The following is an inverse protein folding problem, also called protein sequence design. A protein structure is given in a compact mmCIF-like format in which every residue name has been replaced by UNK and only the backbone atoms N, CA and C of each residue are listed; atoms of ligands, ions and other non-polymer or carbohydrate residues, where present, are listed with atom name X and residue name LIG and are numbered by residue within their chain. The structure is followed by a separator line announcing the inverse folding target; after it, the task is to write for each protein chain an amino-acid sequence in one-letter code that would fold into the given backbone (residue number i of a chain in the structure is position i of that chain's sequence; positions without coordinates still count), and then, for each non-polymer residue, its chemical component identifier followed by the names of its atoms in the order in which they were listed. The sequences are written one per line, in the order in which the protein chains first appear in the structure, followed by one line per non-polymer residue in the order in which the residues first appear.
data_IF_015993749255
#
_entry.id   IF_015993749255
#
_cell.length_a   1.000
_cell.length_b   1.000
_cell.length_c   1.000
_cell.angle_alpha   90.00
_cell.angle_beta   90.00
_cell.angle_gamma   90.00
#
_symmetry.space_group_name_H-M   'P 1'
#
loop_
_entity.id
_entity.type
_entity.pdbx_description
1 polymer ?
#
# COMPACT_ATOMS: atom_id res chain seq x y z
N UNK A 1 -12.73 12.24 -18.94
CA UNK A 1 -12.48 11.81 -17.51
C UNK A 1 -13.50 10.69 -16.97
N UNK A 2 -12.85 9.53 -16.68
CA UNK A 2 -13.98 8.30 -15.74
C UNK A 2 -14.09 9.26 -14.21
N UNK A 3 -14.73 9.29 -13.50
CA UNK A 3 -14.47 9.61 -12.07
C UNK A 3 -13.62 8.56 -11.35
N UNK A 4 -12.95 9.34 -10.33
CA UNK A 4 -12.30 8.26 -9.66
C UNK A 4 -12.76 7.69 -8.63
N UNK A 5 -12.34 6.17 -8.92
CA UNK A 5 -13.93 5.12 -7.89
C UNK A 5 -13.57 5.31 -6.55
N UNK A 6 -12.72 6.08 -6.22
CA UNK A 6 -12.10 5.85 -4.37
C UNK A 6 -12.15 7.47 -4.33
N UNK A 7 -12.52 8.32 -3.22
CA UNK A 7 -12.37 9.86 -2.77
C UNK A 7 -11.91 9.60 -1.48
N UNK A 8 -11.60 10.50 -1.15
CA UNK A 8 -11.30 10.24 0.60
C UNK A 8 -11.98 11.97 0.81
N UNK A 9 -12.86 12.12 1.81
CA UNK A 9 -13.80 12.98 2.02
C UNK A 9 -13.21 14.22 2.85
N UNK A 10 -11.92 13.44 3.85
CA UNK A 10 -11.48 14.39 5.19
C UNK A 10 -10.65 14.94 4.38
N UNK A 11 -9.43 14.95 3.08
CA UNK A 11 -8.44 15.32 2.29
C UNK A 11 -9.18 15.92 1.52
N UNK A 12 -10.12 15.73 0.83
CA UNK A 12 -10.49 15.80 -0.78
C UNK A 12 -9.49 15.60 -1.67
N UNK A 13 -9.01 14.28 -1.68
CA UNK A 13 -7.79 13.61 -2.25
C UNK A 13 -8.88 12.46 -3.07
N UNK A 14 -8.01 11.83 -4.33
CA UNK A 14 -8.45 10.55 -4.88
C UNK A 14 -7.34 9.78 -5.17
N UNK A 15 -7.41 8.32 -4.03
CA UNK A 15 -5.79 7.71 -3.89
C UNK A 15 -5.81 7.04 -5.47
N UNK A 16 -4.93 6.85 -5.53
CA UNK A 16 -4.45 5.83 -6.82
C UNK A 16 -3.97 3.99 -6.36
N UNK A 17 -4.10 4.26 -5.23
CA UNK A 17 -3.98 2.92 -4.36
C UNK A 17 -4.32 2.58 -3.75
N UNK A 18 -5.54 1.36 -3.40
CA UNK A 18 -6.60 1.50 -2.12
C UNK A 18 -5.61 -0.11 -1.54
N UNK A 19 -5.77 -0.30 0.03
CA UNK A 19 -5.38 -0.95 0.41
C UNK A 19 -6.15 -2.16 1.55
N UNK A 20 -7.13 -2.98 1.50
CA UNK A 20 -7.68 -3.37 2.46
C UNK A 20 -6.94 -4.29 3.48
N UNK A 21 -6.20 -3.68 3.84
CA UNK A 21 -5.04 -4.53 4.94
C UNK A 21 -6.04 -5.44 6.13
N UNK A 22 -5.83 -6.54 6.59
CA UNK A 22 -6.05 -6.70 8.12
C UNK A 22 -6.94 -7.81 7.87
N UNK A 23 -7.88 -8.12 8.91
CA UNK A 23 -9.23 -9.38 8.98
C UNK A 23 -9.87 -9.08 7.46
N UNK A 24 -9.92 -9.62 6.41
CA UNK A 24 -10.55 -9.32 5.28
C UNK A 24 -12.09 -10.00 5.41
N UNK A 25 -12.42 -11.03 6.22
CA UNK A 25 -13.83 -10.99 6.38
C UNK A 25 -15.12 -10.38 6.88
N UNK A 26 -14.44 -8.84 7.43
CA UNK A 26 -14.98 -7.53 8.16
C UNK A 26 -15.05 -6.38 7.50
N UNK A 27 -14.80 -6.59 5.84
CA UNK A 27 -15.09 -5.56 4.89
C UNK A 27 -16.12 -5.38 4.03
N UNK A 28 -17.63 -5.39 4.51
CA UNK A 28 -18.25 -5.65 3.06
C UNK A 28 -17.88 -4.57 1.58
N UNK A 29 -17.55 -3.48 2.39
CA UNK A 29 -17.34 -2.55 1.29
C UNK A 29 -16.20 -2.69 -0.01
N UNK A 30 -15.49 -4.19 0.32
CA UNK A 30 -14.32 -4.82 -0.34
C UNK A 30 -14.52 -5.25 -1.28
N UNK A 31 -15.94 -5.92 -1.44
CA UNK A 31 -16.28 -6.38 -2.79
C UNK A 31 -17.28 -5.57 -3.63
N UNK A 32 -17.67 -4.90 -3.41
CA UNK A 32 -18.07 -4.22 -4.05
C UNK A 32 -17.15 -2.99 -4.44
N UNK A 33 -15.89 -2.45 -4.38
CA UNK A 33 -14.87 -1.80 -5.06
C UNK A 33 -14.24 -2.74 -6.15
N UNK A 34 -13.87 -3.71 -5.71
CA UNK A 34 -13.38 -4.90 -6.48
C UNK A 34 -14.22 -5.04 -7.74
N UNK A 35 -15.74 -5.35 -7.49
CA UNK A 35 -16.54 -5.22 -8.72
C UNK A 35 -16.71 -4.18 -9.66
N UNK A 36 -16.81 -2.92 -9.02
CA UNK A 36 -16.96 -1.86 -9.42
C UNK A 36 -15.54 -1.36 -10.32
N UNK A 37 -14.35 -1.97 -9.91
CA UNK A 37 -13.27 -1.61 -10.93
C UNK A 37 -12.88 -2.86 -11.69
N UNK A 38 -13.69 -4.25 -11.70
CA UNK A 38 -13.33 -5.17 -12.86
C UNK A 38 -14.27 -5.06 -14.11
N UNK A 39 -15.50 -4.10 -13.38
CA UNK A 39 -16.62 -4.22 -14.40
C UNK A 39 -16.31 -3.11 -15.39
N UNK A 40 -15.07 -1.91 -15.17
CA UNK A 40 -14.53 -1.39 -16.14
C UNK A 40 -14.07 -2.12 -17.39
N UNK A 41 -13.77 -1.15 -18.54
CA UNK A 41 -13.15 -2.19 -19.53
C UNK A 41 -11.79 -2.09 -18.91
N UNK A 42 -11.17 -3.37 -19.31
CA UNK A 42 -9.53 -3.59 -19.53
C UNK A 42 -9.24 -2.47 -20.73
N UNK A 43 -7.45 -1.68 -20.01
CA UNK A 43 -6.96 -0.50 -20.41
C UNK A 43 -5.88 -1.23 -20.61
N UNK A 44 -4.88 -0.11 -21.57
CA UNK A 44 -3.67 -1.02 -21.92
C UNK A 44 -2.90 0.55 -21.82
N UNK A 45 -2.39 0.50 -20.33
CA UNK A 45 -1.34 1.69 -19.92
C UNK A 45 -0.25 1.36 -20.74
N UNK A 46 0.44 0.36 -20.35
CA UNK A 46 1.95 -0.30 -20.56
C UNK A 46 2.87 0.18 -19.06
N UNK A 47 3.66 0.17 -19.54
CA UNK A 47 4.86 0.09 -18.86
C UNK A 47 5.15 1.91 -18.87
N UNK A 48 5.22 1.96 -16.98
CA UNK A 48 5.55 3.54 -16.86
C UNK A 48 7.01 4.47 -17.16
N UNK A 49 7.40 5.67 -17.50
CA UNK A 49 8.52 6.05 -17.83
C UNK A 49 9.04 6.12 -16.57
N UNK A 50 10.14 5.54 -16.27
CA UNK A 50 11.59 5.28 -15.26
C UNK A 50 10.92 5.20 -14.06
N UNK A 51 9.22 4.08 -13.76
CA UNK A 51 9.25 3.39 -12.78
C UNK A 51 8.99 2.09 -13.32
N UNK A 52 9.50 0.95 -12.06
CA UNK A 52 9.46 -0.57 -11.56
C UNK A 52 8.23 -0.72 -11.01
N UNK A 53 6.99 -1.35 -10.94
CA UNK A 53 5.91 -1.73 -10.44
C UNK A 53 6.66 -3.09 -9.47
N UNK A 54 6.44 -3.46 -8.39
CA UNK A 54 6.80 -4.65 -7.74
C UNK A 54 5.65 -5.17 -7.05
N UNK A 55 5.73 -6.59 -6.34
CA UNK A 55 4.97 -6.98 -5.59
C UNK A 55 5.33 -8.19 -5.05
N UNK A 56 4.81 -8.90 -4.06
CA UNK A 56 5.30 -9.75 -2.97
C UNK A 56 4.18 -11.44 -3.02
N UNK A 57 4.75 -12.03 -4.35
CA UNK A 57 3.64 -13.31 -4.09
C UNK A 57 4.46 -14.92 -4.29
N UNK A 58 4.33 -15.33 -3.42
CA UNK A 58 5.11 -16.43 -3.66
C UNK A 58 3.88 -17.50 -4.22
N UNK A 59 3.09 -17.44 -4.77
CA UNK A 59 2.35 -18.02 -6.03
C UNK A 59 1.56 -19.31 -4.90
N UNK A 60 1.41 -19.90 -3.66
CA UNK A 60 0.85 -20.82 -3.11
C UNK A 60 -0.36 -20.39 -3.06
N UNK A 61 -1.18 -19.00 -3.03
CA UNK A 61 -2.82 -18.95 -2.88
C UNK A 61 -2.90 -18.35 -4.38
N UNK A 62 -2.36 -18.41 -5.70
CA UNK A 62 -2.67 -18.21 -6.59
C UNK A 62 -1.96 -16.65 -7.11
N UNK A 63 -2.79 -15.99 -8.31
CA UNK A 63 -2.47 -14.57 -8.40
C UNK A 63 -2.98 -13.62 -7.21
N UNK A 64 -2.46 -12.95 -6.64
CA UNK A 64 -3.05 -11.59 -5.87
C UNK A 64 -3.98 -10.68 -6.65
N UNK A 65 -4.84 -9.96 -6.02
CA UNK A 65 -5.95 -9.06 -6.40
C UNK A 65 -5.39 -7.84 -7.18
N UNK A 66 -3.92 -7.54 -6.41
CA UNK A 66 -3.09 -6.65 -7.50
C UNK A 66 -2.58 -6.71 -8.69
N UNK A 67 -1.94 -8.07 -8.53
CA UNK A 67 -1.97 -8.36 -9.88
C UNK A 67 -2.48 -8.49 -11.03
N UNK A 68 -3.96 -9.08 -10.36
CA UNK A 68 -5.18 -8.93 -11.75
C UNK A 68 -5.42 -7.46 -11.84
N UNK A 69 -5.12 -6.79 -11.09
CA UNK A 69 -5.64 -5.11 -11.19
C UNK A 69 -4.71 -4.46 -12.35
N UNK A 70 -3.08 -4.96 -11.93
CA UNK A 70 -2.17 -4.45 -13.10
C UNK A 70 -2.73 -5.25 -14.53
N UNK A 71 -2.77 -6.28 -14.53
CA UNK A 71 -2.89 -6.96 -15.53
C UNK A 71 -4.68 -6.59 -16.36
N UNK A 72 -5.39 -6.18 -15.90
CA UNK A 72 -6.68 -5.27 -16.20
C UNK A 72 -6.12 -3.82 -16.85
N UNK A 73 -5.88 -3.60 -15.98
CA UNK A 73 -4.93 -1.86 -16.54
C UNK A 73 -4.07 -2.31 -17.65
N UNK A 74 -3.35 -3.07 -17.97
CA UNK A 74 -2.19 -3.15 -18.68
C UNK A 74 -0.46 -2.84 -18.18
N UNK A 75 -0.71 -2.71 -16.93
CA UNK A 75 0.52 -2.48 -16.51
C UNK A 75 1.31 -3.63 -15.81
N UNK A 76 2.74 -3.42 -16.06
CA UNK A 76 3.67 -4.61 -15.99
C UNK A 76 4.51 -4.39 -14.35
N UNK A 77 4.39 -5.55 -14.16
CA UNK A 77 4.41 -5.82 -12.56
C UNK A 77 5.96 -7.13 -12.58
N UNK A 78 6.71 -6.76 -11.78
CA UNK A 78 7.75 -7.56 -11.08
C UNK A 78 7.15 -8.43 -9.72
N UNK A 79 6.61 -9.62 -10.19
CA UNK A 79 6.58 -10.70 -8.80
C UNK A 79 7.58 -10.79 -8.30
N UNK A 80 7.49 -10.55 -6.64
CA UNK A 80 9.09 -11.02 -5.89
C UNK A 80 8.83 -12.45 -5.25
N UNK A 81 9.50 -13.35 -4.61
CA UNK A 81 9.40 -14.43 -3.97
C UNK A 81 8.64 -15.30 -4.22
N UNK A 82 8.57 -15.49 -5.69
CA UNK A 82 7.96 -17.41 -6.63
C UNK A 82 8.81 -18.26 -5.90
N UNK A 83 10.17 -18.42 -5.68
CA UNK A 83 10.99 -19.36 -4.98
C UNK A 83 10.71 -19.63 -3.82
N UNK A 84 9.81 -18.68 -3.13
CA UNK A 84 10.03 -19.59 -1.46
C UNK A 84 8.71 -19.83 -1.49
N UNK A 85 9.00 -21.14 -1.09
CA UNK A 85 8.01 -22.20 -0.57
C UNK A 85 7.02 -21.56 0.38
N UNK A 86 7.65 -21.41 1.64
CA UNK A 86 6.96 -21.42 3.01
C UNK A 86 7.63 -19.72 3.52
N UNK A 87 6.37 -18.94 3.32
CA UNK A 87 6.44 -17.31 3.34
C UNK A 87 6.63 -16.76 4.74
N UNK A 88 7.15 -16.39 5.16
CA UNK A 88 7.36 -15.51 6.48
C UNK A 88 7.70 -13.73 5.76
N UNK A 89 6.69 -12.97 6.50
CA UNK A 89 6.69 -11.58 6.11
C UNK A 89 8.03 -10.60 6.70
N UNK A 90 8.22 -10.89 7.80
CA UNK A 90 9.31 -10.15 8.49
C UNK A 90 11.06 -10.49 7.83
N UNK A 91 11.16 -11.74 7.42
CA UNK A 91 11.96 -12.22 6.97
C UNK A 91 12.43 -11.89 5.25
N UNK A 92 11.32 -12.97 4.18
CA UNK A 92 11.61 -12.83 3.27
C UNK A 92 11.11 -11.66 2.78
N UNK A 93 10.26 -10.83 2.91
CA UNK A 93 9.58 -9.28 2.09
C UNK A 93 10.84 -8.37 2.69
N UNK A 94 11.66 -7.79 3.56
CA UNK A 94 12.62 -7.42 3.01
C UNK A 94 14.17 -8.10 2.34
N UNK A 95 14.20 -9.35 2.11
CA UNK A 95 15.10 -10.03 1.49
C UNK A 95 14.72 -10.38 0.14
N UNK A 96 13.92 -10.50 -0.25
CA UNK A 96 13.32 -10.27 -1.74
C UNK A 96 13.72 -9.04 -2.37
N UNK A 97 13.05 -7.79 -1.35
CA UNK A 97 12.85 -6.54 -2.27
C UNK A 97 14.64 -6.04 -2.71
N UNK A 98 15.34 -6.38 -1.31
CA UNK A 98 16.86 -6.28 -1.52
C UNK A 98 17.55 -6.44 -2.05
N UNK A 99 17.26 -7.52 -2.80
CA UNK A 99 17.69 -9.04 -3.85
C UNK A 99 17.54 -8.12 -5.37
N UNK A 100 16.25 -8.10 -5.13
CA UNK A 100 15.74 -7.05 -6.39
C UNK A 100 15.98 -5.60 -6.61
N UNK A 101 16.53 -4.82 -6.08
CA UNK A 101 16.70 -3.18 -5.89
C UNK A 101 17.70 -2.98 -7.05
N UNK A 102 18.96 -3.94 -6.62
CA UNK A 102 19.87 -3.45 -7.60
C UNK A 102 19.50 -3.71 -9.43
N UNK A 103 18.93 -4.77 -9.38
CA UNK A 103 18.78 -4.85 -10.69
C UNK A 103 17.49 -3.76 -11.47
N UNK A 104 16.91 -3.01 -10.61
CA UNK A 104 16.00 -2.05 -11.16
C UNK A 104 16.83 -0.70 -11.75
N UNK A 105 16.56 -0.58 -13.27
CA UNK A 105 16.98 0.74 -13.68
C UNK A 105 16.62 1.81 -13.38
N UNK A 106 15.15 1.72 -13.33
CA UNK A 106 14.24 2.86 -13.44
C UNK A 106 14.37 3.98 -11.92
N UNK A 107 13.91 4.99 -12.51
CA UNK A 107 14.43 6.36 -11.39
C UNK A 107 13.55 6.12 -9.60
N UNK A 108 12.57 5.41 -10.22
CA UNK A 108 11.27 5.50 -9.12
C UNK A 108 11.18 3.48 -9.13
N UNK A 109 10.74 3.46 -8.20
CA UNK A 109 9.84 1.88 -7.81
C UNK A 109 8.66 1.99 -6.70
N UNK A 110 7.90 1.46 -7.04
CA UNK A 110 6.32 1.13 -6.45
C UNK A 110 6.30 0.07 -5.46
N UNK A 111 5.96 -0.44 -4.48
CA UNK A 111 6.00 -1.77 -4.06
C UNK A 111 4.60 -1.36 -3.39
N UNK A 112 3.94 -2.73 -4.00
CA UNK A 112 2.14 -2.64 -3.31
C UNK A 112 1.83 -4.40 -2.75
N UNK A 113 1.25 -4.47 -1.59
CA UNK A 113 0.80 -5.52 -1.61
C UNK A 113 0.20 -6.54 -2.92
N UNK A 114 0.36 -7.63 -2.62
CA UNK A 114 -0.32 -8.24 -3.64
C UNK A 114 -1.91 -8.80 -3.60
N UNK A 115 -2.45 -9.59 -2.21
CA UNK A 115 -3.07 -10.12 -1.84
C UNK A 115 -4.42 -9.07 -1.60
N UNK A 116 -4.33 -7.72 -1.24
CA UNK A 116 -5.44 -7.01 -0.51
C UNK A 116 -5.20 -5.36 -1.14
N UNK A 117 -4.51 -4.86 -2.33
CA UNK A 117 -4.50 -3.95 -2.92
C UNK A 117 -5.31 -4.15 -4.37
N UNK A 118 -5.16 -2.76 -4.75
CA UNK A 118 -5.80 -2.90 -6.18
C UNK A 118 -5.50 -1.18 -6.49
N UNK A 119 -4.30 -1.50 -7.69
CA UNK A 119 -3.99 -0.05 -8.25
C UNK A 119 -5.68 0.31 -9.35
N UNK A 120 -5.79 1.66 -8.67
CA UNK A 120 -6.80 2.05 -9.21
C UNK A 120 -6.86 3.22 -10.81
N UNK A 121 -5.72 3.28 -11.22
CA UNK A 121 -5.51 4.70 -12.02
C UNK A 121 -4.01 4.19 -12.78
N UNK A 122 -3.39 5.46 -12.96
CA UNK A 122 -2.87 5.60 -14.24
C UNK A 122 -0.96 5.52 -12.98
N UNK A 123 0.16 4.53 -13.17
CA UNK A 123 1.18 4.44 -12.37
C UNK A 123 2.03 6.15 -12.72
N UNK A 124 2.32 6.79 -13.72
CA UNK A 124 2.64 8.02 -14.05
C UNK A 124 2.12 8.89 -13.21
N UNK A 125 0.75 8.85 -13.17
CA UNK A 125 -0.14 9.92 -11.86
C UNK A 125 0.52 10.15 -10.52
N UNK A 126 0.51 8.68 -10.17
CA UNK A 126 1.20 8.60 -9.05
C UNK A 126 2.89 8.80 -8.86
N UNK A 127 3.86 8.79 -9.79
CA UNK A 127 5.08 9.20 -9.90
C UNK A 127 4.99 10.61 -9.74
N UNK A 128 3.98 11.52 -10.46
CA UNK A 128 3.97 12.93 -10.53
C UNK A 128 3.50 13.45 -9.49
N UNK A 129 2.37 12.62 -9.09
CA UNK A 129 1.98 13.44 -7.43
C UNK A 129 3.16 13.03 -6.42
N UNK A 130 3.68 11.96 -6.14
CA UNK A 130 5.12 11.88 -5.46
C UNK A 130 6.32 12.86 -5.76
N UNK A 131 6.34 13.38 -6.83
CA UNK A 131 7.85 14.31 -7.18
C UNK A 131 7.26 15.81 -6.75
N UNK A 132 6.00 15.93 -7.12
CA UNK A 132 5.08 17.46 -7.05
C UNK A 132 4.99 17.62 -5.23
N UNK A 133 4.02 16.72 -4.87
CA UNK A 133 3.46 16.88 -3.45
C UNK A 133 4.39 16.45 -2.29
N UNK A 134 5.40 15.47 -1.84
CA UNK A 134 6.50 15.30 -1.59
C UNK A 134 8.14 15.45 -1.13
N UNK A 135 8.53 16.16 -0.39
CA UNK A 135 9.43 16.02 -0.20
C UNK A 135 10.34 14.68 0.68
N UNK A 136 10.50 14.01 -0.01
CA UNK A 136 11.47 12.57 0.50
C UNK A 136 11.79 11.84 -0.34
N UNK A 137 12.80 10.91 0.12
CA UNK A 137 12.88 9.50 -0.64
C UNK A 137 12.28 8.85 -0.77
N UNK A 138 11.53 8.26 0.15
CA UNK A 138 10.59 6.98 -0.14
C UNK A 138 9.30 7.32 1.06
N UNK A 139 8.07 7.33 0.57
CA UNK A 139 6.93 7.71 0.76
C UNK A 139 6.18 6.16 1.59
N UNK A 140 5.90 5.86 2.52
CA UNK A 140 5.15 4.97 2.69
C UNK A 140 3.45 5.25 3.02
N UNK A 141 2.22 4.94 2.72
CA UNK A 141 1.10 4.53 3.01
C UNK A 141 0.88 5.03 4.71
N UNK A 142 0.26 5.76 4.88
CA UNK A 142 -0.26 6.38 6.36
C UNK A 142 -1.91 5.58 7.01
N UNK A 143 -1.79 5.09 8.31
CA UNK A 143 -2.86 4.36 8.51
C UNK A 143 -3.35 5.02 9.85
N UNK A 144 -4.95 4.42 9.98
CA UNK A 144 -5.28 4.40 11.10
C UNK A 144 -5.40 4.02 12.25
N UNK A 145 -4.44 2.74 12.05
CA UNK A 145 -3.58 1.53 12.95
C UNK A 145 -2.71 1.63 13.50
N UNK A 146 -1.89 1.75 15.04
CA UNK A 146 -0.54 1.97 14.76
C UNK A 146 -0.49 0.03 14.81
N UNK A 147 0.18 -0.41 13.78
CA UNK A 147 0.36 -2.22 13.78
C UNK A 147 1.85 -2.38 13.85
N UNK A 148 2.75 -2.83 14.28
CA UNK A 148 2.82 -3.47 15.70
C UNK A 148 2.47 -2.56 16.61
N UNK A 149 1.02 -2.68 17.63
CA UNK A 149 0.79 -1.86 18.82
C UNK A 149 1.42 -1.58 20.01
N UNK A 150 2.58 -0.98 19.27
CA UNK A 150 3.47 -0.68 20.39
C UNK A 150 3.74 0.57 20.89
N UNK A 151 4.07 0.61 22.12
CA UNK A 151 4.05 2.31 22.55
C UNK A 151 5.11 3.13 21.89
N UNK A 152 6.63 2.18 22.18
CA UNK A 152 7.38 3.20 21.10
C UNK A 152 7.44 3.73 19.83
N UNK A 153 6.90 3.09 19.14
CA UNK A 153 6.25 3.11 18.05
C UNK A 153 4.54 4.39 17.84
N UNK A 154 3.87 4.02 18.15
CA UNK A 154 2.83 5.16 19.04
C UNK A 154 2.93 6.52 19.31
N UNK A 155 4.54 6.55 20.24
CA UNK A 155 5.26 8.11 20.93
C UNK A 155 6.08 8.60 19.71
N UNK A 156 6.62 8.01 18.57
CA UNK A 156 7.51 8.19 17.67
C UNK A 156 6.58 8.62 16.85
N UNK A 157 5.61 8.15 16.13
CA UNK A 157 4.55 8.85 15.21
C UNK A 157 3.99 9.74 15.35
N UNK A 158 2.80 9.76 16.34
CA UNK A 158 2.35 10.74 16.93
C UNK A 158 3.07 12.02 17.44
N UNK A 159 4.07 11.88 17.58
CA UNK A 159 5.05 12.96 17.56
C UNK A 159 4.82 14.24 16.82
N UNK A 160 5.16 13.28 15.36
CA UNK A 160 5.39 13.79 14.28
C UNK A 160 4.35 14.98 14.07
N UNK A 161 5.09 16.76 13.20
CA UNK A 161 4.46 17.73 12.94
C UNK A 161 3.22 17.22 12.31
N UNK A 162 2.99 16.48 11.04
CA UNK A 162 2.25 15.74 10.15
C UNK A 162 1.06 15.05 10.62
N UNK A 163 1.35 14.87 12.35
CA UNK A 163 0.43 13.29 12.52
C UNK A 163 -0.59 13.88 13.58
N UNK A 164 -0.12 15.01 13.58
CA UNK A 164 -1.36 16.12 14.98
C UNK A 164 -2.15 16.33 14.23
N UNK A 165 -3.18 15.89 15.26
CA UNK A 165 -4.55 16.25 14.85
C UNK A 165 -4.91 14.93 13.69
N UNK A 166 -3.98 14.24 13.04
CA UNK A 166 -4.59 13.62 11.69
C UNK A 166 -4.99 12.13 12.34
N UNK A 167 -5.74 11.72 11.61
CA UNK A 167 -6.24 10.30 12.06
C UNK A 167 -5.48 9.08 11.27
N UNK A 168 -5.44 9.63 10.21
CA UNK A 168 -3.78 8.78 9.41
C UNK A 168 -2.69 9.06 9.57
N UNK A 169 -2.12 8.53 10.37
CA UNK A 169 -0.80 9.10 11.02
C UNK A 169 0.48 7.74 11.48
N UNK A 170 -0.23 6.82 11.25
CA UNK A 170 0.72 5.98 11.72
C UNK A 170 1.36 5.32 10.51
N UNK A 171 2.76 4.32 10.59
CA UNK A 171 3.12 3.86 9.44
C UNK A 171 2.51 2.65 8.80
N UNK A 172 2.27 2.54 7.94
CA UNK A 172 2.15 0.96 6.95
C UNK A 172 2.79 0.29 5.98
N UNK A 173 3.44 -0.53 5.93
CA UNK A 173 4.60 -1.09 4.81
C UNK A 173 3.79 -1.72 3.62
N UNK A 174 2.64 -1.68 3.61
CA UNK A 174 1.80 -2.30 2.77
C UNK A 174 2.03 -1.56 0.88
N UNK A 175 1.99 -0.79 1.20
CA UNK A 175 2.24 0.51 -0.09
C UNK A 175 3.34 1.35 0.15
N UNK A 176 4.01 1.59 -1.03
CA UNK A 176 5.12 2.48 -0.71
C UNK A 176 5.58 2.95 -2.24
N UNK A 177 6.40 4.35 -2.28
CA UNK A 177 6.71 4.25 -3.66
C UNK A 177 7.99 5.36 -3.16
N UNK A 178 9.07 5.12 -3.85
CA UNK A 178 10.44 5.90 -3.66
C UNK A 178 11.28 5.99 -4.60
N UNK A 179 12.50 6.66 -4.67
CA UNK A 179 13.15 6.68 -5.59
C UNK A 179 14.33 5.75 -5.35
N UNK A 180 14.58 5.21 -6.23
CA UNK A 180 15.13 3.44 -6.68
C UNK A 180 16.44 3.34 -5.58
N UNK A 181 17.58 4.84 -5.81
CA UNK A 181 18.68 4.97 -5.08
C UNK A 181 18.67 4.70 -3.92
N UNK A 182 17.60 5.35 -2.63
CA UNK A 182 17.54 5.76 -1.73
C UNK A 182 16.86 4.21 -1.41
N UNK A 183 15.81 3.85 -2.02
CA UNK A 183 14.92 1.91 -1.27
C UNK A 183 16.29 0.95 -1.20
N UNK A 184 16.98 1.17 -1.91
CA UNK A 184 18.17 0.00 -1.84
C UNK A 184 19.41 -0.14 -1.00
N UNK A 185 19.25 0.86 -0.03
CA UNK A 185 19.78 1.63 0.99
C UNK A 185 18.81 1.16 1.86
N UNK A 186 17.95 1.62 1.73
CA UNK A 186 17.04 1.33 3.12
C UNK A 186 16.49 -0.21 3.43
N UNK A 187 16.16 -1.13 2.05
CA UNK A 187 15.82 -2.12 1.55
C UNK A 187 17.16 -3.13 2.40
N UNK A 188 18.16 -2.61 2.06
CA UNK A 188 19.43 -2.95 2.48
C UNK A 188 19.54 -3.46 3.95
N UNK A 189 19.54 -2.03 4.26
CA UNK A 189 19.75 -2.07 5.82
C UNK A 189 18.29 -2.62 6.46
N UNK A 190 16.96 -2.87 6.28
CA UNK A 190 15.86 -3.75 6.63
C UNK A 190 16.07 -5.28 6.61
N UNK A 191 17.42 -5.53 6.07
CA UNK A 191 17.57 -7.02 6.61
C UNK A 191 18.35 -7.09 7.14
N UNK A 192 19.04 -6.50 8.23
CA UNK A 192 20.02 -6.50 8.76
C UNK A 192 19.30 -6.10 10.52
N UNK A 193 17.88 -5.31 10.68
CA UNK A 193 17.26 -5.15 11.56
C UNK A 193 16.50 -6.10 12.23
N UNK A 194 16.92 -6.83 13.15
CA UNK A 194 16.20 -7.65 13.83
C UNK A 194 14.47 -7.40 13.89
N UNK A 195 13.39 -8.54 14.15
CA UNK A 195 12.34 -8.57 13.86
C UNK A 195 11.92 -7.78 15.49
N UNK A 196 10.74 -7.18 15.37
CA UNK A 196 10.36 -6.90 16.78
C UNK A 196 10.09 -8.41 17.38
N UNK A 197 10.58 -8.61 18.74
CA UNK A 197 10.24 -9.35 19.85
C UNK A 197 8.73 -9.52 20.42
N UNK A 198 7.89 -8.52 20.38
CA UNK A 198 6.50 -8.41 20.45
C UNK A 198 5.75 -9.08 19.22
N UNK A 199 5.91 -8.77 17.60
CA UNK A 199 5.55 -9.37 16.67
C UNK A 199 6.49 -9.94 15.43
N UNK A 200 7.36 -10.80 15.78
CA UNK A 200 8.07 -11.67 15.41
C UNK A 200 7.98 -11.46 13.64
N UNK A 201 6.89 -11.59 13.44
CA UNK A 201 6.25 -12.35 12.18
C UNK A 201 5.68 -10.58 11.19
N UNK A 202 6.12 -9.78 11.69
CA UNK A 202 5.50 -8.59 11.19
C UNK A 202 6.86 -7.78 10.41
N UNK A 203 7.00 -7.88 8.77
CA UNK A 203 7.97 -6.46 8.44
C UNK A 203 7.68 -5.45 8.86
N UNK A 204 6.60 -4.98 8.84
CA UNK A 204 6.21 -3.62 9.09
C UNK A 204 7.04 -3.19 10.53
N UNK A 205 7.35 -4.08 11.64
CA UNK A 205 7.63 -3.98 12.82
C UNK A 205 9.08 -3.50 12.62
N UNK A 206 9.97 -4.53 11.55
CA UNK A 206 11.12 -3.95 11.26
C UNK A 206 11.49 -2.54 10.93
N UNK A 207 10.20 -1.90 9.68
CA UNK A 207 10.55 -0.92 9.12
C UNK A 207 10.07 0.04 10.23
N UNK A 208 9.45 0.01 11.38
CA UNK A 208 8.96 1.37 12.08
C UNK A 208 9.82 1.13 13.41
N UNK A 209 10.70 0.52 13.15
CA UNK A 209 12.36 0.36 13.95
C UNK A 209 13.32 1.03 13.29
N UNK A 210 13.73 1.52 12.03
CA UNK A 210 13.93 2.42 11.03
C UNK A 210 13.82 3.77 10.75
N UNK A 211 12.16 3.87 11.15
CA UNK A 211 11.66 4.75 11.02
C UNK A 211 11.91 6.82 11.42
N UNK A 212 12.65 5.88 12.81
CA UNK A 212 12.86 7.70 13.53
C UNK A 212 14.10 8.25 12.70
N UNK A 213 15.35 6.79 12.18
CA UNK A 213 16.38 7.44 12.12
C UNK A 213 16.69 7.66 10.62
N UNK A 214 15.54 7.78 9.45
CA UNK A 214 15.35 7.93 8.70
C UNK A 214 14.39 8.45 8.01
N UNK A 215 13.50 9.84 9.39
CA UNK A 215 12.74 10.74 8.60
C UNK A 215 13.47 12.65 9.30
N UNK A 216 13.18 13.43 7.95
CA UNK A 216 12.56 12.87 6.88
C UNK A 216 12.55 11.83 5.60
N UNK A 217 13.39 11.65 5.27
CA UNK A 217 13.79 11.17 3.74
C UNK A 217 12.87 10.16 3.83
N UNK A 218 12.20 9.31 4.58
CA UNK A 218 11.39 8.37 5.02
C UNK A 218 10.09 9.25 5.56
N UNK A 219 8.38 9.31 4.67
CA UNK A 219 7.53 9.83 5.12
C UNK A 219 6.24 8.95 4.70
N UNK A 220 5.50 9.62 5.26
CA UNK A 220 4.10 9.12 4.93
C UNK A 220 3.08 9.91 4.39
N UNK A 221 2.17 9.56 3.40
CA UNK A 221 0.86 10.30 2.70
C UNK A 221 0.14 10.38 3.79
N UNK A 222 0.73 10.76 4.71
CA UNK A 222 -0.66 11.83 5.54
C UNK A 222 -1.91 12.57 5.41
N UNK A 223 -2.26 12.34 4.13
CA UNK A 223 -3.60 13.17 3.58
C UNK A 223 -3.80 11.68 2.40
N UNK A 224 -3.89 10.82 2.54
CA UNK A 224 -4.37 9.91 1.48
C UNK A 224 -4.03 10.36 0.16
N UNK A 225 -2.70 11.06 -0.61
CA UNK A 225 -3.04 11.62 -1.98
C UNK A 225 -3.13 10.20 -2.95
N UNK A 226 -1.93 10.08 -2.61
CA UNK A 226 -1.35 8.59 -3.11
C UNK A 226 -2.09 7.01 -3.23
N UNK A 227 -1.85 7.01 -1.63
CA UNK A 227 -2.47 5.73 -0.93
C UNK A 227 -3.70 5.45 0.08
N UNK A 228 -4.82 4.83 -0.49
CA UNK A 228 -5.60 4.89 1.04
C UNK A 228 -5.92 3.40 1.57
N UNK A 229 -5.21 3.88 2.82
CA UNK A 229 -5.98 2.26 3.72
C UNK A 229 -7.08 2.35 4.23
N UNK A 230 -7.58 1.27 3.67
CA UNK A 230 -9.30 1.06 4.25
C UNK A 230 -9.78 -0.03 5.42
N UNK A 231 -8.47 -0.49 5.77
CA UNK A 231 -8.59 -2.08 6.68
C UNK A 231 -9.30 -1.49 7.93
N UNK A 232 -9.05 0.07 8.57
CA UNK A 232 -10.04 0.10 9.74
C UNK A 232 -10.67 1.39 9.67
N UNK A 233 -11.37 1.96 8.37
CA UNK A 233 -12.18 2.25 8.18
C UNK A 233 -13.71 1.80 8.67
N UNK A 234 -14.54 2.07 9.42
CA UNK A 234 -15.52 2.41 9.71
C UNK A 234 -16.55 3.27 9.34
N UNK A 235 -17.98 2.69 8.96
CA UNK A 235 -19.09 3.54 8.01
C UNK A 235 -18.73 4.20 7.14
N UNK A 236 -17.91 3.80 5.63
CA UNK A 236 -17.76 4.74 4.70
C UNK A 236 -18.67 4.88 4.25
N UNK A 237 -18.79 6.06 3.71
CA UNK A 237 -19.63 6.52 2.43
C UNK A 237 -19.11 5.89 1.89
N UNK A 238 -19.67 4.96 0.51
CA UNK A 238 -19.28 4.35 -0.70
C UNK A 238 -20.00 4.57 -1.36
N UNK A 239 -19.56 5.04 -2.54
CA UNK A 239 -20.17 5.53 -4.01
C UNK A 239 -19.58 4.87 -5.08
N UNK A 240 -20.09 3.89 -5.29
CA UNK A 240 -19.71 3.15 -6.51
C UNK A 240 -20.53 3.68 -8.06
N UNK A 241 -19.27 4.07 -8.92
CA UNK A 241 -19.65 5.10 -9.97
C UNK A 241 -20.62 6.30 -9.90
N UNK A 242 -20.65 6.79 -9.27
CA UNK A 242 -21.93 7.85 -8.24
C UNK A 242 -22.68 7.58 -7.91
N UNK A 243 -23.16 6.41 -7.78
CA UNK A 243 -23.97 5.55 -6.85
C UNK A 243 -23.79 5.25 -5.73
N UNK A 244 -24.65 5.52 -4.55
CA UNK A 244 -24.29 5.26 -2.99
C UNK A 244 -24.87 3.57 -2.88
N UNK A 245 -23.62 2.99 -2.36
CA UNK A 245 -23.77 1.40 -1.72
C UNK A 245 -24.50 1.38 -0.16
N UNK A 246 -25.69 0.86 -0.25
CA UNK A 246 -26.17 0.73 0.99
C UNK A 246 -25.19 -0.69 1.26
N UNK A 247 -24.69 -0.36 2.47
CA UNK A 247 -23.88 -1.03 3.08
C UNK A 247 -24.76 -2.43 4.13
N UNK A 248 -25.94 -2.05 5.17
CA UNK A 248 -26.95 -2.75 5.41
C UNK A 248 -27.35 -3.78 4.51
N UNK A 249 -27.27 -3.71 3.44
CA UNK A 249 -27.93 -4.66 2.00
C UNK A 249 -27.16 -5.77 2.16
N UNK A 250 -25.39 -5.23 2.20
CA UNK A 250 -24.42 -6.74 2.28
C UNK A 250 -24.52 -7.49 3.45
N UNK A 251 -24.70 -6.55 4.44
CA UNK A 251 -24.93 -7.63 5.91
C UNK A 251 -26.05 -8.60 6.04
N UNK A 252 -26.91 -7.96 5.54
CA UNK A 252 -28.04 -9.23 5.58
C UNK A 252 -27.99 -10.17 4.70
N UNK A 253 -27.33 -10.35 3.68
CA UNK A 253 -27.16 -11.11 2.96
C UNK A 253 -26.18 -12.38 3.28
N UNK A 254 -25.81 -12.45 3.93
CA UNK A 254 -24.39 -13.35 5.30
C UNK A 254 -24.94 -13.47 6.38
N UNK A 255 -26.16 -13.15 7.10
CA UNK A 255 -27.10 -14.28 8.07
C UNK A 255 -27.88 -14.98 7.66
N UNK A 256 -28.26 -15.22 6.48
CA UNK A 256 -28.57 -16.49 6.37
C UNK A 256 -28.24 -17.13 5.23
#
# INVERSE_FOLDING_TARGET
MSAPLIRNTLFDTTPLVVHAHGYHTFKPYWEPIKAAFFATPPRQIGPTPDLTVITWNNGAAGMGILERSLAHLGVPVTVLGQDVPVWNNAVHKPQVTAAALPRITTEFVLGIDSRDALLLGDPAELVARFVDEYDCRLLFAADLVNWPTLARFDAFESSLPPAQGNRFRYFNGGMWIGRTAYCRRFFAEATRVPPCPEQPDSEQGILKQMYPDHFPDVYLDYRCSLFQNIGFVFNPILEVNGAPVELERLLKVRST
#
